data_IF_904405012653
#
_entry.id   IF_904405012653
#
_cell.length_a   1.000
_cell.length_b   1.000
_cell.length_c   1.000
_cell.angle_alpha   90.00
_cell.angle_beta   90.00
_cell.angle_gamma   90.00
#
_symmetry.space_group_name_H-M   'P 1'
#
loop_
_entity.id
_entity.type
_entity.pdbx_description
1 polymer ?
#
# COMPACT_ATOMS: atom_id res chain seq x y z
N UNK A 1 7.95 23.04 -7.38
CA UNK A 1 8.34 21.88 -7.11
C UNK A 1 6.77 21.21 -7.40
N UNK A 2 5.92 21.61 -7.57
CA UNK A 2 4.70 20.81 -7.89
C UNK A 2 4.80 19.58 -9.48
N UNK A 3 5.46 20.94 -9.96
CA UNK A 3 5.54 20.82 -11.72
C UNK A 3 6.83 20.00 -11.87
N UNK A 4 7.84 19.61 -10.84
CA UNK A 4 9.18 19.02 -10.93
C UNK A 4 8.63 17.13 -10.65
N UNK A 5 7.77 17.42 -9.54
CA UNK A 5 7.69 16.00 -9.00
C UNK A 5 7.05 15.15 -10.05
N UNK A 6 5.91 15.85 -10.79
CA UNK A 6 5.19 15.22 -11.79
C UNK A 6 6.10 15.15 -13.20
N UNK A 7 7.06 15.76 -13.16
CA UNK A 7 8.03 15.14 -13.89
C UNK A 7 8.50 13.82 -13.28
N UNK A 8 9.61 14.01 -12.19
CA UNK A 8 10.07 13.17 -11.37
C UNK A 8 9.70 11.90 -11.64
N UNK A 9 7.93 11.64 -11.36
CA UNK A 9 7.23 10.86 -11.43
C UNK A 9 6.94 9.83 -12.51
N UNK A 10 6.55 10.68 -14.05
CA UNK A 10 6.68 10.18 -15.09
C UNK A 10 7.58 9.69 -15.77
N UNK A 11 9.01 10.50 -15.53
CA UNK A 11 10.64 9.96 -15.96
C UNK A 11 11.01 8.27 -14.94
N UNK A 12 10.60 8.32 -13.55
CA UNK A 12 10.69 7.08 -13.24
C UNK A 12 10.03 6.24 -13.98
N UNK A 13 8.35 6.11 -13.76
CA UNK A 13 7.60 5.49 -15.23
C UNK A 13 8.08 5.20 -15.85
N UNK A 14 8.64 6.18 -17.05
CA UNK A 14 8.86 5.68 -18.13
C UNK A 14 10.39 4.76 -18.23
N UNK A 15 11.22 4.77 -17.50
CA UNK A 15 11.99 4.09 -17.14
C UNK A 15 11.87 2.95 -16.20
N UNK A 16 10.73 2.43 -15.80
CA UNK A 16 10.37 1.50 -15.23
C UNK A 16 11.10 1.28 -13.74
N UNK A 17 11.47 2.44 -13.11
CA UNK A 17 11.87 2.11 -11.91
C UNK A 17 10.74 2.00 -10.73
N UNK A 18 11.29 1.27 -10.00
CA UNK A 18 10.46 0.85 -8.54
C UNK A 18 10.36 2.04 -7.54
N UNK A 19 11.22 2.49 -7.51
CA UNK A 19 11.65 3.22 -6.08
C UNK A 19 12.40 4.70 -6.60
N UNK A 20 11.69 5.84 -6.18
CA UNK A 20 12.45 7.08 -6.45
C UNK A 20 13.13 7.82 -4.80
N UNK A 21 14.05 8.14 -4.67
CA UNK A 21 15.03 8.38 -3.44
C UNK A 21 15.75 9.37 -3.60
N UNK A 22 15.03 10.64 -2.61
CA UNK A 22 15.91 11.81 -2.16
C UNK A 22 16.61 11.70 -0.83
N UNK A 23 18.46 11.66 -1.04
CA UNK A 23 19.34 11.41 -0.32
C UNK A 23 19.74 13.05 0.20
N UNK A 24 19.98 13.39 0.95
CA UNK A 24 21.18 14.34 1.15
C UNK A 24 22.15 14.54 0.86
N UNK A 25 23.01 15.18 0.43
CA UNK A 25 24.24 14.81 -0.42
C UNK A 25 24.86 16.35 -0.48
N UNK A 26 26.18 16.35 0.26
CA UNK A 26 26.67 17.85 0.69
C UNK A 26 25.55 18.88 0.99
N UNK A 27 25.83 19.91 0.19
CA UNK A 27 24.78 20.74 0.23
C UNK A 27 23.51 21.01 -0.43
N UNK A 28 23.09 19.57 -1.27
CA UNK A 28 22.07 19.64 -2.20
C UNK A 28 21.16 18.36 -1.57
N UNK A 29 20.44 17.36 -2.18
CA UNK A 29 19.32 16.26 -2.56
C UNK A 29 20.09 15.85 -3.77
N UNK A 30 20.11 14.54 -4.09
CA UNK A 30 21.07 13.46 -4.74
C UNK A 30 19.63 13.02 -4.66
N UNK A 31 18.94 13.26 -5.89
CA UNK A 31 17.29 12.73 -6.40
C UNK A 31 17.59 11.07 -7.58
N UNK A 32 17.63 9.81 -7.15
CA UNK A 32 18.45 8.76 -7.86
C UNK A 32 16.81 7.60 -7.68
N UNK A 33 16.49 6.97 -9.18
CA UNK A 33 15.69 6.03 -9.39
C UNK A 33 16.35 4.94 -9.17
N UNK A 34 15.45 3.59 -8.84
CA UNK A 34 15.91 2.38 -8.48
C UNK A 34 15.26 1.52 -8.94
N UNK A 35 15.62 0.77 -9.76
CA UNK A 35 15.16 -0.43 -10.91
C UNK A 35 15.97 -1.94 -10.35
N UNK A 36 15.17 -2.80 -9.96
CA UNK A 36 15.92 -3.63 -9.19
C UNK A 36 17.18 -3.13 -8.10
N UNK A 37 18.63 -3.73 -8.54
CA UNK A 37 18.81 -3.53 -7.41
C UNK A 37 20.25 -2.40 -8.27
N UNK A 38 19.90 -1.76 -8.94
CA UNK A 38 20.76 -0.40 -9.88
C UNK A 38 20.00 0.78 -9.39
N UNK A 39 21.02 1.11 -8.84
CA UNK A 39 20.77 3.16 -8.66
C UNK A 39 20.80 3.72 -9.82
N UNK A 40 20.65 4.64 -10.37
CA UNK A 40 20.73 5.68 -11.26
C UNK A 40 20.34 7.11 -10.35
N UNK A 41 21.40 7.72 -10.65
CA UNK A 41 21.28 9.40 -10.44
C UNK A 41 20.44 10.09 -11.52
N UNK A 42 19.15 10.76 -11.15
CA UNK A 42 18.58 11.37 -11.88
C UNK A 42 19.33 13.04 -12.11
N UNK A 43 18.80 13.76 -10.55
CA UNK A 43 19.08 14.78 -10.50
C UNK A 43 19.49 15.22 -9.10
N UNK A 44 19.65 16.75 -8.69
CA UNK A 44 20.60 17.09 -7.84
C UNK A 44 19.19 18.27 -7.81
N UNK A 45 18.53 18.81 -6.74
CA UNK A 45 18.15 19.93 -6.27
C UNK A 45 18.72 20.39 -4.71
N UNK A 46 18.27 21.78 -4.63
CA UNK A 46 18.34 22.38 -3.57
C UNK A 46 18.03 22.00 -2.31
N UNK A 47 18.33 22.01 -0.66
CA UNK A 47 17.82 22.03 0.66
C UNK A 47 16.45 22.38 0.69
N UNK A 48 16.29 23.76 0.05
CA UNK A 48 15.11 24.70 0.08
C UNK A 48 14.27 23.62 -1.01
N UNK A 49 14.49 23.59 -2.22
CA UNK A 49 13.50 22.88 -3.06
C UNK A 49 13.20 21.23 -2.22
N UNK A 50 13.91 20.67 -1.79
CA UNK A 50 13.38 18.95 -1.56
C UNK A 50 12.56 19.65 0.08
N UNK A 51 12.73 20.30 1.02
CA UNK A 51 11.63 20.82 2.01
C UNK A 51 10.65 21.31 1.33
N UNK A 52 10.25 21.99 0.36
CA UNK A 52 9.37 22.42 -0.26
C UNK A 52 8.50 21.25 -0.64
N UNK A 53 9.08 20.27 -1.34
CA UNK A 53 9.10 18.64 -2.18
C UNK A 53 7.92 17.95 -1.23
N UNK A 54 9.14 17.44 -0.13
CA UNK A 54 9.15 16.82 0.95
C UNK A 54 7.15 17.33 1.99
N UNK A 55 7.69 18.86 2.29
CA UNK A 55 6.04 19.09 3.08
C UNK A 55 4.98 19.17 2.37
N UNK A 56 4.97 19.30 0.61
CA UNK A 56 3.87 19.01 -0.42
C UNK A 56 3.22 17.46 -0.24
N UNK A 57 4.65 16.71 -0.51
CA UNK A 57 4.34 15.10 -0.53
C UNK A 57 3.39 14.43 0.66
N UNK A 58 4.14 14.82 2.35
CA UNK A 58 3.72 14.71 3.21
C UNK A 58 2.59 15.24 3.68
N UNK A 59 2.01 16.26 3.30
CA UNK A 59 0.67 16.48 3.32
C UNK A 59 -0.29 15.50 2.64
N UNK A 60 0.29 15.41 1.15
CA UNK A 60 -0.64 14.36 0.60
C UNK A 60 -0.82 12.82 0.97
N UNK A 61 -0.01 12.48 1.88
CA UNK A 61 -0.09 11.39 2.32
C UNK A 61 -0.16 11.44 3.97
N UNK A 62 -1.11 12.53 4.33
CA UNK A 62 -1.67 12.25 5.36
C UNK A 62 -0.76 11.80 6.84
N UNK A 63 1.01 13.10 6.06
CA UNK A 63 1.99 12.34 7.24
C UNK A 63 2.26 13.86 7.90
N UNK A 64 2.94 14.04 9.75
CA UNK A 64 3.27 14.84 10.00
C UNK A 64 4.79 15.87 9.12
N UNK A 65 3.79 17.23 8.53
CA UNK A 65 4.77 18.35 7.91
C UNK A 65 6.16 18.37 8.87
N UNK A 66 5.81 18.35 10.27
CA UNK A 66 7.23 19.19 11.04
C UNK A 66 8.24 18.26 11.38
N UNK A 67 7.57 17.32 11.55
CA UNK A 67 8.26 15.71 12.04
C UNK A 67 9.63 15.39 10.71
N UNK A 68 10.93 16.13 11.23
CA UNK A 68 11.50 15.62 10.33
C UNK A 68 12.49 14.25 10.22
N UNK A 69 12.52 14.36 12.02
CA UNK A 69 13.43 13.02 12.38
C UNK A 69 13.40 11.60 12.79
N UNK A 70 12.12 11.62 12.99
CA UNK A 70 11.14 10.18 13.07
C UNK A 70 11.10 10.16 11.58
N UNK A 71 11.07 8.40 11.93
CA UNK A 71 10.28 7.95 10.39
C UNK A 71 9.01 7.51 10.35
N UNK A 72 8.31 8.14 8.73
CA UNK A 72 6.96 8.33 8.67
C UNK A 72 6.87 7.60 8.04
N UNK A 73 5.67 7.11 7.50
CA UNK A 73 5.05 6.23 6.23
C UNK A 73 3.84 6.67 5.94
N UNK A 74 3.52 6.99 4.74
CA UNK A 74 2.19 7.18 4.19
C UNK A 74 1.97 7.04 2.62
N UNK A 75 0.88 6.86 2.15
CA UNK A 75 0.68 6.73 0.76
C UNK A 75 -0.59 7.55 0.66
N UNK A 76 -0.56 7.79 -1.25
CA UNK A 76 -1.49 8.74 -1.57
C UNK A 76 -1.71 8.45 -3.00
N UNK A 77 -2.40 8.91 -3.57
CA UNK A 77 -2.71 8.90 -5.16
C UNK A 77 -2.20 10.47 -5.61
N UNK A 78 -1.19 10.52 -6.49
CA UNK A 78 -0.75 11.12 -7.26
C UNK A 78 -1.22 11.52 -8.81
N UNK A 79 -1.66 12.84 -9.14
CA UNK A 79 -2.26 12.90 -10.16
C UNK A 79 -1.52 13.56 -11.18
N UNK A 80 -0.83 13.21 -12.43
CA UNK A 80 -0.44 13.48 -13.37
C UNK A 80 -0.85 14.82 -14.47
N UNK A 81 0.36 15.25 -15.05
CA UNK A 81 -0.59 16.26 -16.05
C UNK A 81 -1.40 15.25 -17.01
N UNK A 82 -1.14 14.25 -17.43
CA UNK A 82 -1.80 13.74 -18.35
C UNK A 82 -2.92 12.79 -17.91
N UNK A 83 -3.22 12.63 -16.63
CA UNK A 83 -4.68 12.62 -16.47
C UNK A 83 -4.74 11.31 -15.55
N UNK A 84 -3.06 10.45 -15.58
CA UNK A 84 -3.21 9.60 -14.75
C UNK A 84 -2.73 9.99 -13.42
N UNK A 85 -3.59 9.09 -12.72
CA UNK A 85 -3.28 8.74 -11.17
C UNK A 85 -2.72 7.62 -10.93
N UNK A 86 -1.40 7.99 -10.00
CA UNK A 86 -0.42 6.88 -9.38
C UNK A 86 -0.73 6.74 -7.97
N UNK A 87 -0.31 5.37 -7.73
CA UNK A 87 -0.73 5.48 -6.09
C UNK A 87 1.47 5.48 -5.94
N UNK A 88 1.38 5.91 -5.35
CA UNK A 88 2.47 6.46 -4.42
C UNK A 88 3.04 5.67 -2.17
N UNK A 89 3.30 5.27 -2.50
CA UNK A 89 3.81 5.20 -0.84
C UNK A 89 4.95 6.05 -0.28
N UNK A 90 5.07 6.62 0.43
CA UNK A 90 6.16 7.41 0.60
C UNK A 90 6.65 7.25 2.37
N UNK A 91 8.40 6.84 2.28
CA UNK A 91 9.16 6.84 3.40
C UNK A 91 9.56 7.72 3.66
N UNK A 92 9.88 8.42 5.00
CA UNK A 92 10.99 9.87 5.09
C UNK A 92 11.50 9.25 6.96
N UNK A 93 12.39 9.37 6.94
CA UNK A 93 13.24 9.25 8.54
C UNK A 93 14.21 10.28 7.88
N UNK A 94 15.02 11.21 9.29
CA UNK A 94 16.13 11.96 9.75
C UNK A 94 17.25 11.47 9.71
N UNK A 95 18.12 11.80 8.84
CA UNK A 95 19.18 11.14 9.07
C UNK A 95 20.27 11.63 10.75
N UNK A 96 21.48 11.14 10.20
CA UNK A 96 22.29 11.58 11.68
C UNK A 96 22.66 13.75 12.10
N UNK A 97 22.46 14.03 10.93
CA UNK A 97 22.56 15.42 10.79
C UNK A 97 21.35 16.06 11.15
N UNK A 98 20.63 15.50 11.04
CA UNK A 98 18.82 16.17 11.38
C UNK A 98 18.06 16.22 10.04
N UNK A 99 19.01 15.98 8.85
CA UNK A 99 18.01 16.49 7.44
C UNK A 99 17.20 15.11 6.91
N UNK A 100 16.23 15.50 6.66
CA UNK A 100 15.64 14.51 6.15
C UNK A 100 15.64 13.52 4.80
N UNK A 101 15.18 12.36 4.87
CA UNK A 101 15.69 11.64 3.48
C UNK A 101 14.11 11.13 3.03
N UNK A 102 14.02 10.86 2.03
CA UNK A 102 12.64 10.66 1.71
C UNK A 102 12.54 9.78 0.60
N UNK A 103 11.82 8.67 0.53
CA UNK A 103 11.90 7.32 -0.23
C UNK A 103 10.18 7.32 -0.94
N UNK A 104 9.89 7.54 -2.28
CA UNK A 104 8.72 7.23 -2.87
C UNK A 104 8.77 5.70 -3.24
N UNK A 105 8.38 4.79 -2.99
CA UNK A 105 8.17 3.60 -3.98
C UNK A 105 6.48 3.81 -5.00
N UNK A 106 6.56 3.64 -6.49
CA UNK A 106 5.78 3.52 -7.01
C UNK A 106 5.00 1.76 -6.53
N UNK A 107 3.89 2.15 -6.75
CA UNK A 107 2.72 0.80 -6.39
C UNK A 107 2.09 0.60 -8.17
N UNK A 108 2.52 -0.26 -8.28
CA UNK A 108 2.36 -0.91 -9.69
C UNK A 108 0.78 -1.72 -9.24
N UNK A 109 -0.54 -0.53 -9.29
CA UNK A 109 -1.45 -0.86 -9.26
C UNK A 109 -1.74 -2.15 -10.23
N UNK A 110 -1.82 -3.21 -10.12
CA UNK A 110 -2.09 -4.52 -11.46
C UNK A 110 -3.59 -3.64 -12.24
N UNK A 111 -3.47 -3.15 -13.30
CA UNK A 111 -4.46 -2.81 -14.33
C UNK A 111 -5.68 -3.17 -14.18
N UNK A 112 -6.31 -3.07 -12.99
CA UNK A 112 -7.47 -3.42 -12.76
C UNK A 112 -9.04 -3.19 -12.09
N UNK A 113 -8.65 -1.46 -12.01
CA UNK A 113 -9.67 -0.41 -11.55
C UNK A 113 -9.48 0.79 -12.18
N UNK A 114 -8.64 1.09 -13.33
CA UNK A 114 -9.14 2.54 -14.00
C UNK A 114 -9.67 1.75 -15.49
N UNK A 115 -10.94 2.16 -15.67
CA UNK A 115 -11.32 2.20 -17.29
C UNK A 115 -12.32 0.78 -17.61
N UNK A 116 -12.87 0.24 -16.82
CA UNK A 116 -14.15 -1.24 -17.23
C UNK A 116 -13.47 -2.08 -18.62
N UNK A 117 -12.58 -2.15 -18.77
CA UNK A 117 -11.31 -2.45 -20.05
C UNK A 117 -9.75 -2.96 -19.40
N UNK A 118 -9.49 -3.62 -19.81
CA UNK A 118 -8.50 -4.62 -19.70
C UNK A 118 -7.78 -5.49 -18.33
N UNK A 119 -7.31 -6.89 -18.59
CA UNK A 119 -6.58 -8.08 -17.59
C UNK A 119 -6.74 -7.51 -15.98
N UNK A 120 -8.36 -8.73 -15.76
CA UNK A 120 -8.29 -8.86 -14.81
C UNK A 120 -7.30 -9.87 -14.77
N UNK A 121 -6.39 -9.99 -13.82
CA UNK A 121 -5.60 -11.41 -13.45
C UNK A 121 -6.83 -11.99 -12.63
N UNK A 122 -7.04 -13.49 -13.32
CA UNK A 122 -7.70 -13.80 -12.68
C UNK A 122 -7.15 -15.05 -11.84
N UNK A 123 -7.80 -16.06 -10.94
CA UNK A 123 -7.31 -17.21 -10.27
C UNK A 123 -6.46 -18.20 -11.09
N UNK A 124 -7.08 -18.47 -12.59
CA UNK A 124 -6.77 -18.94 -13.55
C UNK A 124 -5.06 -18.60 -13.84
N UNK A 125 -4.90 -17.16 -13.80
CA UNK A 125 -3.23 -17.16 -14.54
C UNK A 125 -2.09 -17.51 -13.00
N UNK A 126 -2.50 -17.82 -11.78
CA UNK A 126 -1.76 -18.56 -11.10
C UNK A 126 -1.90 -19.96 -11.99
N UNK A 127 -0.76 -20.55 -11.40
CA UNK A 127 -0.63 -22.32 -11.23
C UNK A 127 -1.32 -23.07 -10.84
N UNK A 128 -2.85 -22.66 -10.18
CA UNK A 128 -3.71 -23.30 -9.51
C UNK A 128 -3.47 -24.68 -9.78
N UNK A 129 -3.34 -25.81 -9.44
CA UNK A 129 -3.90 -26.70 -9.28
C UNK A 129 -5.52 -27.22 -9.11
N UNK A 130 -6.01 -28.53 -9.75
CA UNK A 130 -7.55 -28.84 -9.03
C UNK A 130 -7.71 -28.49 -7.79
N UNK A 131 -7.17 -28.05 -7.02
CA UNK A 131 -7.20 -27.79 -5.90
C UNK A 131 -8.44 -26.30 -5.24
N UNK A 132 -8.05 -25.42 -6.19
CA UNK A 132 -8.37 -23.89 -6.16
C UNK A 132 -10.02 -23.79 -5.86
N UNK A 133 -10.71 -24.82 -6.03
CA UNK A 133 -12.31 -24.52 -5.56
C UNK A 133 -12.08 -24.96 -4.02
N UNK A 134 -11.75 -26.28 -3.90
CA UNK A 134 -11.41 -26.52 -2.31
C UNK A 134 -11.13 -25.27 -1.43
N UNK A 135 -10.31 -24.57 -1.87
CA UNK A 135 -9.46 -23.62 -0.97
C UNK A 135 -10.39 -22.30 -1.57
N UNK A 136 -11.37 -21.93 -2.10
CA UNK A 136 -12.51 -21.14 -2.02
C UNK A 136 -13.45 -21.26 -1.23
N UNK A 137 -13.86 -22.99 -1.42
CA UNK A 137 -15.33 -23.45 -0.81
C UNK A 137 -15.04 -23.42 0.99
N UNK A 138 -13.16 -23.44 1.30
CA UNK A 138 -12.91 -23.27 2.36
C UNK A 138 -12.44 -21.74 3.29
N UNK A 139 -12.34 -20.76 2.37
CA UNK A 139 -12.49 -19.54 2.43
C UNK A 139 -13.75 -19.04 3.19
N UNK A 140 -14.90 -19.92 2.67
CA UNK A 140 -16.70 -19.38 2.75
C UNK A 140 -16.70 -19.81 4.54
N UNK A 141 -15.78 -20.89 5.29
CA UNK A 141 -16.32 -21.48 6.16
C UNK A 141 -15.35 -20.94 7.28
N UNK A 142 -16.57 -20.22 8.12
CA UNK A 142 -16.02 -18.93 9.24
C UNK A 142 -14.90 -19.45 10.10
N UNK A 143 -13.95 -18.32 9.90
CA UNK A 143 -12.71 -18.70 10.97
C UNK A 143 -11.72 -18.00 10.40
N UNK A 144 -10.10 -18.51 10.72
CA UNK A 144 -9.03 -17.77 10.48
C UNK A 144 -8.02 -18.79 9.62
N UNK A 145 -8.39 -18.34 8.28
CA UNK A 145 -7.31 -18.19 7.33
C UNK A 145 -6.04 -17.76 7.26
N UNK A 146 -4.99 -18.38 6.94
CA UNK A 146 -3.86 -17.56 6.82
C UNK A 146 -3.20 -17.80 5.38
N UNK A 147 -2.62 -16.71 4.74
CA UNK A 147 -1.50 -16.71 3.54
C UNK A 147 -0.32 -16.51 3.94
N UNK A 148 0.72 -17.79 3.65
CA UNK A 148 2.01 -17.39 4.49
C UNK A 148 2.91 -17.50 3.03
N UNK A 149 3.94 -16.94 2.82
CA UNK A 149 5.00 -17.22 1.88
C UNK A 149 6.19 -15.65 2.15
N UNK A 150 7.03 -15.81 1.09
CA UNK A 150 8.04 -14.73 1.17
C UNK A 150 7.60 -13.21 0.89
N UNK A 151 7.77 -12.60 0.94
CA UNK A 151 8.19 -10.94 0.05
C UNK A 151 8.01 -11.06 -1.66
N UNK A 152 6.82 -10.39 -1.57
CA UNK A 152 6.69 -10.57 -3.31
C UNK A 152 6.44 -11.49 -3.86
N UNK A 153 5.70 -12.64 -3.70
CA UNK A 153 5.83 -13.68 -3.96
C UNK A 153 4.09 -13.60 -4.41
N UNK A 154 3.57 -12.61 -4.40
CA UNK A 154 1.99 -12.65 -4.71
C UNK A 154 0.74 -12.83 -3.39
N UNK A 155 1.31 -12.92 -2.39
CA UNK A 155 0.28 -13.03 -1.20
C UNK A 155 -1.23 -12.15 -1.04
N UNK A 156 -0.98 -11.00 -1.20
CA UNK A 156 -2.00 -9.99 -1.29
C UNK A 156 -2.78 -10.21 -2.61
N UNK A 157 -1.98 -10.47 -3.77
CA UNK A 157 -2.80 -10.65 -4.89
C UNK A 157 -3.78 -12.06 -4.80
N UNK A 158 -3.36 -12.99 -4.50
CA UNK A 158 -3.78 -14.32 -4.17
C UNK A 158 -5.02 -13.86 -3.54
N UNK A 159 -4.83 -13.37 -2.43
CA UNK A 159 -5.94 -12.84 -1.31
C UNK A 159 -6.99 -12.49 -1.75
N UNK A 160 -6.80 -11.12 -2.72
CA UNK A 160 -8.22 -10.57 -3.04
C UNK A 160 -8.57 -11.27 -3.90
N UNK A 161 -7.55 -12.44 -4.94
CA UNK A 161 -8.64 -12.88 -6.11
C UNK A 161 -9.55 -13.81 -5.19
N UNK A 162 -8.70 -14.69 -4.42
CA UNK A 162 -9.58 -15.61 -3.35
C UNK A 162 -10.77 -15.20 -3.30
N UNK A 163 -10.65 -13.70 -2.59
CA UNK A 163 -11.64 -13.17 -1.92
C UNK A 163 -13.20 -12.39 -2.77
N UNK A 164 -12.04 -12.36 -3.82
CA UNK A 164 -13.60 -11.91 -4.88
C UNK A 164 -14.17 -12.96 -5.07
N UNK A 165 -13.66 -13.80 -5.55
CA UNK A 165 -14.30 -14.68 -6.08
C UNK A 165 -15.11 -15.95 -5.24
N UNK A 166 -14.75 -15.81 -3.80
CA UNK A 166 -15.22 -16.63 -2.51
C UNK A 166 -16.32 -16.18 -2.51
N UNK A 167 -16.80 -14.53 -2.27
CA UNK A 167 -17.65 -13.74 -1.98
C UNK A 167 -18.43 -12.72 -3.02
N UNK A 168 -18.36 -13.38 -3.98
CA UNK A 168 -18.95 -12.43 -5.32
C UNK A 168 -20.53 -12.21 -4.89
N UNK A 169 -20.38 -10.76 -4.94
CA UNK A 169 -21.81 -10.32 -4.64
C UNK A 169 -21.97 -10.13 -2.92
N UNK A 170 -21.12 -10.77 -2.07
CA UNK A 170 -20.96 -10.24 -0.61
C UNK A 170 -20.20 -8.83 -0.38
N UNK A 171 -20.74 -8.75 1.12
CA UNK A 171 -19.33 -7.78 1.56
C UNK A 171 -18.08 -8.09 2.09
N UNK A 172 -17.24 -7.60 1.17
CA UNK A 172 -15.63 -7.97 1.78
C UNK A 172 -15.41 -6.40 2.45
N UNK A 173 -14.77 -6.89 3.19
CA UNK A 173 -13.96 -5.35 4.07
C UNK A 173 -12.22 -6.20 4.50
N UNK A 174 -11.76 -5.00 4.04
CA UNK A 174 -10.38 -4.98 4.42
C UNK A 174 -9.72 -4.21 5.35
N UNK A 175 -8.60 -4.49 5.66
CA UNK A 175 -7.52 -3.86 7.05
C UNK A 175 -6.19 -3.96 6.41
N UNK A 176 -5.66 -2.83 6.38
CA UNK A 176 -4.46 -2.91 5.50
C UNK A 176 -3.52 -1.62 5.87
N UNK A 177 -1.97 -1.76 6.29
CA UNK A 177 -1.31 -0.79 6.73
C UNK A 177 -1.23 0.05 5.44
N UNK A 178 -1.15 -0.55 4.02
CA UNK A 178 -1.36 0.13 3.15
C UNK A 178 -2.06 -0.50 1.96
N UNK A 179 -3.18 0.31 1.75
CA UNK A 179 -4.19 -0.45 0.51
C UNK A 179 -3.15 -0.15 -0.75
N UNK A 180 -2.74 -1.51 -1.02
CA UNK A 180 -1.77 -2.02 -2.34
C UNK A 180 -2.60 -1.89 -3.60
N UNK A 181 -3.64 -2.72 -3.62
CA UNK A 181 -4.63 -3.25 -4.91
C UNK A 181 -6.33 -2.73 -4.69
N UNK A 182 -6.51 -1.39 -5.10
CA UNK A 182 -8.17 -1.18 -4.94
C UNK A 182 -8.95 -1.75 -5.99
N UNK A 183 -9.88 -2.11 -4.75
CA UNK A 183 -11.00 -2.68 -5.69
C UNK A 183 -12.52 -2.22 -4.92
N UNK A 184 -13.02 -1.60 -5.63
CA UNK A 184 -14.14 -0.69 -5.68
C UNK A 184 -15.26 -1.72 -4.88
N UNK A 185 -15.57 -2.86 -5.11
CA UNK A 185 -16.12 -3.57 -4.50
C UNK A 185 -16.27 -4.31 -3.01
N UNK A 186 -14.99 -3.96 -2.63
CA UNK A 186 -14.76 -4.13 -1.19
C UNK A 186 -14.66 -2.79 -0.15
N UNK A 187 -14.97 -2.89 0.97
CA UNK A 187 -14.49 -1.83 2.15
C UNK A 187 -13.24 -1.70 3.03
N UNK A 188 -12.33 -0.98 1.88
CA UNK A 188 -11.29 -0.95 1.99
C UNK A 188 -11.05 -0.12 3.42
N UNK A 189 -10.21 -0.07 4.73
CA UNK A 189 -9.98 0.78 5.18
C UNK A 189 -8.72 0.69 5.49
N UNK A 190 -7.64 1.23 5.65
CA UNK A 190 -6.06 1.83 6.01
C UNK A 190 -6.08 2.16 7.06
N UNK A 191 -5.11 1.44 7.88
CA UNK A 191 -4.78 2.00 9.26
C UNK A 191 -3.91 3.21 9.18
N UNK A 192 -4.10 4.22 10.34
CA UNK A 192 -3.28 5.44 10.59
C UNK A 192 -3.93 5.77 11.48
N UNK A 193 -2.39 5.34 12.18
CA UNK A 193 -2.28 6.04 13.90
C UNK A 193 -2.10 7.09 14.33
N UNK A 194 -2.19 8.09 13.63
CA UNK A 194 -1.99 9.13 13.74
C UNK A 194 -3.69 10.41 14.16
N UNK A 195 -4.54 9.10 12.90
CA UNK A 195 -6.19 9.70 13.56
C UNK A 195 -6.67 8.38 14.49
N UNK A 196 -6.26 8.08 15.75
CA UNK A 196 -6.37 6.73 15.85
C UNK A 196 -7.28 5.35 15.59
N UNK A 197 -7.12 5.00 14.05
CA UNK A 197 -7.21 3.96 13.24
C UNK A 197 -6.35 3.08 13.38
N UNK A 198 -6.66 2.61 14.51
CA UNK A 198 -5.26 1.03 14.42
C UNK A 198 -5.80 -0.12 14.46
N UNK A 199 -5.51 -1.02 14.29
CA UNK A 199 -5.91 -2.18 14.13
C UNK A 199 -7.26 -2.66 14.91
N UNK A 200 -6.80 -2.53 16.67
CA UNK A 200 -8.02 -2.52 17.73
C UNK A 200 -9.51 -2.05 17.47
N UNK A 201 -8.91 -0.92 16.63
CA UNK A 201 -10.33 0.36 16.50
C UNK A 201 -10.65 0.24 15.39
N UNK A 202 -9.66 -0.04 14.17
CA UNK A 202 -10.68 -1.12 13.17
C UNK A 202 -11.36 -2.02 13.36
N UNK A 203 -11.05 -3.31 14.25
CA UNK A 203 -11.58 -4.62 14.12
C UNK A 203 -12.67 -4.54 14.90
N UNK A 204 -12.69 -3.27 15.84
CA UNK A 204 -13.54 -3.33 16.62
C UNK A 204 -15.32 -2.50 16.07
N UNK A 205 -14.99 -2.27 14.97
CA UNK A 205 -16.02 -1.65 13.93
C UNK A 205 -16.25 -1.97 13.11
N UNK A 206 -15.81 -3.31 12.86
CA UNK A 206 -15.91 -3.64 11.65
C UNK A 206 -17.29 -4.89 11.56
N UNK A 207 -17.80 -5.30 12.74
CA UNK A 207 -18.73 -6.00 13.33
C UNK A 207 -20.40 -5.59 12.70
N UNK A 208 -19.89 -3.96 12.99
CA UNK A 208 -21.33 -2.87 12.99
C UNK A 208 -21.57 -2.64 11.06
N UNK A 209 -20.63 -3.01 10.45
CA UNK A 209 -20.83 -3.09 8.95
C UNK A 209 -21.22 -4.48 8.12
N UNK A 210 -21.44 -5.33 9.41
CA UNK A 210 -21.73 -7.22 8.97
C UNK A 210 -21.28 -7.58 7.43
N UNK A 211 -19.77 -7.71 7.19
CA UNK A 211 -19.22 -7.97 6.47
C UNK A 211 -19.48 -9.73 6.19
N UNK A 212 -19.17 -10.29 5.16
CA UNK A 212 -19.00 -11.52 4.88
C UNK A 212 -18.29 -12.20 5.25
N UNK A 213 -16.67 -12.04 5.49
CA UNK A 213 -15.29 -11.65 5.98
C UNK A 213 -14.69 -10.52 5.80
N UNK A 214 -13.06 -10.73 6.48
CA UNK A 214 -12.38 -9.43 7.14
C UNK A 214 -11.19 -9.97 6.40
N UNK A 215 -10.93 -9.01 5.29
CA UNK A 215 -8.97 -9.45 5.28
C UNK A 215 -7.88 -8.70 5.75
N UNK A 216 -7.40 -8.69 6.60
CA UNK A 216 -6.26 -8.19 7.58
C UNK A 216 -4.83 -8.60 6.38
N UNK A 217 -4.33 -7.58 6.25
CA UNK A 217 -3.60 -7.54 4.93
C UNK A 217 -1.78 -7.84 5.56
N UNK A 218 -1.75 -7.71 6.44
CA UNK A 218 -0.93 -8.07 7.85
C UNK A 218 -1.12 -8.00 9.23
N UNK A 219 -0.35 -8.72 9.92
CA UNK A 219 0.00 -8.93 10.88
C UNK A 219 1.31 -9.28 11.65
N UNK A 220 2.02 -7.81 12.15
CA UNK A 220 3.55 -8.31 12.29
C UNK A 220 3.69 -7.97 14.04
N UNK A 221 3.27 -7.38 14.51
CA UNK A 221 3.01 -7.59 15.96
C UNK A 221 2.39 -8.45 16.71
N UNK A 222 2.28 -8.17 18.31
CA UNK A 222 1.53 -9.08 19.18
C UNK A 222 -0.10 -8.56 19.37
N UNK A 223 -0.13 -7.31 19.53
CA UNK A 223 -0.60 -6.02 19.57
C UNK A 223 -1.95 -6.49 18.36
N UNK A 224 -1.17 -6.46 16.89
CA UNK A 224 -2.04 -7.31 15.79
C UNK A 224 -2.46 -8.05 15.49
N UNK A 225 -1.96 -9.09 16.00
CA UNK A 225 -2.68 -10.57 16.41
C UNK A 225 -3.41 -11.06 17.22
N UNK A 226 -3.40 -10.48 18.32
CA UNK A 226 -4.68 -10.01 19.62
C UNK A 226 -5.98 -9.76 18.48
N UNK A 227 -5.42 -8.22 17.47
CA UNK A 227 -6.58 -8.00 17.43
C UNK A 227 -7.31 -8.61 16.49
N UNK A 228 -6.57 -9.47 15.66
CA UNK A 228 -7.05 -10.84 14.72
C UNK A 228 -8.06 -11.67 15.38
N UNK A 229 -7.62 -12.05 16.35
CA UNK A 229 -8.24 -12.91 17.36
C UNK A 229 -9.04 -12.88 17.76
N UNK A 230 -9.65 -11.38 18.77
CA UNK A 230 -10.70 -10.81 18.69
C UNK A 230 -11.53 -10.50 17.92
N UNK A 231 -11.38 -10.37 16.32
CA UNK A 231 -11.99 -10.32 15.39
C UNK A 231 -12.94 -11.69 15.02
N UNK A 232 -11.90 -12.76 14.95
CA UNK A 232 -12.39 -13.95 15.03
C UNK A 232 -12.90 -14.64 16.02
N UNK A 233 -13.25 -14.10 17.28
CA UNK A 233 -13.61 -14.45 18.66
C UNK A 233 -14.98 -13.67 18.87
N UNK A 234 -15.37 -12.33 17.86
CA UNK A 234 -16.54 -11.80 17.94
C UNK A 234 -17.06 -12.59 16.52
N UNK A 235 -16.96 -13.52 16.11
CA UNK A 235 -17.62 -14.09 14.67
C UNK A 235 -17.44 -14.04 13.23
N UNK A 236 -16.51 -13.15 12.62
CA UNK A 236 -16.40 -12.76 11.97
C UNK A 236 -15.22 -13.97 10.94
N UNK A 237 -15.23 -13.98 10.04
CA UNK A 237 -14.45 -14.85 9.19
C UNK A 237 -13.48 -14.22 8.88
N UNK A 238 -12.07 -14.47 9.23
CA UNK A 238 -10.84 -13.63 8.70
C UNK A 238 -10.00 -14.52 7.60
N UNK A 239 -9.33 -13.20 7.15
CA UNK A 239 -8.10 -14.08 6.37
C UNK A 239 -6.91 -12.94 6.39
#
# INVERSE_FOLDING_TARGET
MITYIKMVLKEAINNGAQDITFFPHCEDYEVAFRKADVKQVYDHISSEDADVLFSHLKLMADMIVIEKRRGQLGTCDYQLDDGRVIAIRISTIGNFQGLETMSIRLLDYPKTCINGEEHRISLRDFDVDSGLENVIEQVRIPGLDVITGCAGVGKTTLAYLLLSEAFKGGQVMTIERHVEIKDVSFGQLQVNKYNSMDYDTLVALVPRYNPNVLFIGEANTQEEVEAVLKGVSAGLSVV
#
